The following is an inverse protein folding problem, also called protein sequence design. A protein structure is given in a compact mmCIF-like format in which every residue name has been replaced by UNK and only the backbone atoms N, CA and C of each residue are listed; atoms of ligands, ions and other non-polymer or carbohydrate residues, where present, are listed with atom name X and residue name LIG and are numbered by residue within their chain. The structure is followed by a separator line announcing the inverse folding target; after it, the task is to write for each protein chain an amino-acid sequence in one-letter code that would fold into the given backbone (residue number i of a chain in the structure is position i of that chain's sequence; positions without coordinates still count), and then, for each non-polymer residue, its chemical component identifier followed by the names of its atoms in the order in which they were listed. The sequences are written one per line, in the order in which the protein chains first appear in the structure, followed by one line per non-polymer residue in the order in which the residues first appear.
data_IF_675636666266
#
_entry.id   IF_675636666266
#
_cell.length_a   1.000
_cell.length_b   1.000
_cell.length_c   1.000
_cell.angle_alpha   90.00
_cell.angle_beta   90.00
_cell.angle_gamma   90.00
#
_symmetry.space_group_name_H-M   'P 1'
#
loop_
_entity.id
_entity.type
_entity.pdbx_description
1 polymer ?
#
# COMPACT_ATOMS: atom_id res chain seq x y z
N UNK A 1 -26.75 -30.39 -1.77
CA UNK A 1 -25.18 -30.13 -0.97
C UNK A 1 -25.77 -30.51 0.16
N UNK A 2 -25.33 -31.49 1.05
CA UNK A 2 -25.34 -31.74 2.23
C UNK A 2 -25.23 -30.55 3.34
N UNK A 3 -26.07 -30.51 4.45
CA UNK A 3 -25.72 -28.90 5.30
C UNK A 3 -24.72 -29.10 5.85
N UNK A 4 -24.35 -30.53 6.70
CA UNK A 4 -23.43 -30.86 7.53
C UNK A 4 -21.76 -30.13 6.82
N UNK A 5 -21.96 -30.67 5.23
CA UNK A 5 -20.86 -30.27 4.69
C UNK A 5 -20.60 -28.69 4.55
N UNK A 6 -21.85 -27.75 4.32
CA UNK A 6 -21.64 -26.60 3.98
C UNK A 6 -20.75 -25.71 5.76
N UNK A 7 -21.38 -26.60 6.96
CA UNK A 7 -20.71 -25.79 8.08
C UNK A 7 -19.48 -26.26 8.39
N UNK A 8 -18.99 -27.35 7.91
CA UNK A 8 -17.40 -27.95 7.96
C UNK A 8 -16.45 -26.85 7.02
N UNK A 9 -17.50 -26.56 6.06
CA UNK A 9 -16.51 -25.56 5.37
C UNK A 9 -16.58 -24.01 6.15
N UNK A 10 -17.36 -23.68 6.21
CA UNK A 10 -17.37 -22.65 7.16
C UNK A 10 -16.67 -22.11 8.31
N UNK A 11 -16.55 -23.61 9.14
CA UNK A 11 -15.63 -23.46 9.58
C UNK A 11 -14.02 -23.40 9.70
N UNK A 12 -13.87 -24.09 8.29
CA UNK A 12 -12.30 -23.96 7.70
C UNK A 12 -12.03 -22.88 7.14
N UNK A 13 -12.91 -22.12 6.61
CA UNK A 13 -12.64 -20.94 6.04
C UNK A 13 -12.86 -19.83 7.30
N UNK A 14 -13.49 -20.02 8.29
CA UNK A 14 -13.19 -19.16 9.22
C UNK A 14 -11.93 -19.45 9.82
N UNK A 15 -11.34 -20.75 10.60
CA UNK A 15 -10.01 -20.87 11.13
C UNK A 15 -8.92 -19.96 10.02
N UNK A 16 -9.21 -20.34 8.52
CA UNK A 16 -8.07 -19.47 7.88
C UNK A 16 -8.11 -18.16 7.75
N UNK A 17 -9.25 -17.69 8.33
CA UNK A 17 -9.58 -16.13 8.04
C UNK A 17 -9.73 -15.91 7.27
N UNK A 18 -10.95 -16.57 6.22
CA UNK A 18 -10.98 -16.69 5.07
C UNK A 18 -12.65 -16.06 5.14
N UNK A 19 -12.76 -14.73 5.75
CA UNK A 19 -14.00 -14.29 6.25
C UNK A 19 -14.81 -13.49 4.81
N UNK A 20 -14.76 -13.23 4.18
CA UNK A 20 -16.04 -12.38 3.05
C UNK A 20 -15.80 -13.52 2.19
N UNK A 21 -14.86 -14.76 1.63
CA UNK A 21 -15.65 -15.98 1.09
C UNK A 21 -16.35 -16.63 2.18
N UNK A 22 -16.03 -16.81 3.78
CA UNK A 22 -17.49 -17.45 4.76
C UNK A 22 -18.55 -16.71 4.54
N UNK A 23 -18.62 -15.35 4.43
CA UNK A 23 -19.95 -14.92 4.39
C UNK A 23 -20.48 -15.03 3.00
N UNK A 24 -20.10 -15.45 1.91
CA UNK A 24 -20.75 -15.54 0.42
C UNK A 24 -20.10 -16.93 0.06
N UNK A 25 -20.13 -17.78 0.84
CA UNK A 25 -19.89 -19.15 0.60
C UNK A 25 -20.95 -20.05 -0.30
N UNK A 26 -22.25 -19.60 0.02
CA UNK A 26 -23.57 -20.04 -0.53
C UNK A 26 -23.41 -19.74 -1.62
N UNK A 27 -23.76 -17.88 -2.02
CA UNK A 27 -23.72 -17.68 -2.89
C UNK A 27 -22.68 -17.97 -4.14
N UNK A 28 -21.09 -17.69 -4.01
CA UNK A 28 -20.08 -18.61 -4.42
C UNK A 28 -20.63 -19.68 -5.38
N UNK A 29 -21.28 -20.53 -4.46
CA UNK A 29 -21.66 -22.21 -4.70
C UNK A 29 -22.71 -22.40 -5.80
N UNK A 30 -23.42 -21.55 -5.33
CA UNK A 30 -24.76 -21.07 -6.49
C UNK A 30 -24.37 -20.77 -7.99
N UNK A 31 -23.32 -19.73 -8.36
CA UNK A 31 -22.41 -19.19 -9.07
C UNK A 31 -21.91 -19.99 -9.19
N UNK A 32 -21.28 -20.91 -9.31
CA UNK A 32 -20.24 -22.06 -9.22
C UNK A 32 -21.39 -22.65 -10.20
N UNK A 33 -22.63 -23.48 -9.67
CA UNK A 33 -23.95 -24.68 -10.06
C UNK A 33 -24.01 -24.05 -11.23
N UNK A 34 -24.71 -22.74 -11.49
CA UNK A 34 -24.93 -21.76 -12.59
C UNK A 34 -24.41 -21.99 -13.88
N UNK A 35 -23.05 -21.38 -13.64
CA UNK A 35 -22.09 -21.33 -14.89
C UNK A 35 -21.23 -22.41 -15.24
N UNK A 36 -21.69 -23.29 -14.62
CA UNK A 36 -21.09 -24.90 -14.59
C UNK A 36 -19.20 -24.77 -14.29
N UNK A 37 -19.06 -23.58 -13.65
CA UNK A 37 -17.71 -23.54 -13.47
C UNK A 37 -16.59 -24.89 -13.19
N UNK A 38 -15.43 -25.11 -13.74
CA UNK A 38 -15.17 -25.61 -12.93
C UNK A 38 -14.26 -25.81 -11.84
N UNK A 39 -13.44 -26.64 -11.14
CA UNK A 39 -13.01 -26.85 -9.88
C UNK A 39 -11.77 -25.74 -9.69
N UNK A 40 -10.80 -25.05 -10.65
CA UNK A 40 -10.06 -24.32 -10.64
C UNK A 40 -10.40 -23.22 -10.88
N UNK A 41 -11.50 -23.20 -11.52
CA UNK A 41 -12.40 -21.60 -11.52
C UNK A 41 -13.16 -20.98 -10.52
N UNK A 42 -13.84 -22.24 -9.69
CA UNK A 42 -14.48 -21.65 -8.66
C UNK A 42 -13.42 -21.25 -7.17
N UNK A 43 -12.45 -22.09 -7.06
CA UNK A 43 -11.73 -21.91 -6.53
C UNK A 43 -10.65 -20.42 -6.61
N UNK A 44 -10.36 -20.05 -7.89
CA UNK A 44 -9.95 -18.72 -8.35
C UNK A 44 -10.90 -17.51 -7.59
N UNK A 45 -11.99 -17.87 -7.95
CA UNK A 45 -13.23 -16.98 -7.53
C UNK A 45 -13.38 -16.81 -6.20
N UNK A 46 -12.99 -17.82 -5.28
CA UNK A 46 -13.47 -17.99 -4.41
C UNK A 46 -12.39 -17.11 -3.14
N UNK A 47 -11.39 -17.81 -3.67
CA UNK A 47 -10.07 -16.96 -3.03
C UNK A 47 -9.18 -15.45 -3.72
N UNK A 48 -10.11 -15.07 -4.52
CA UNK A 48 -9.86 -13.90 -5.56
C UNK A 48 -10.55 -12.83 -4.91
N UNK A 49 -11.69 -13.34 -4.59
CA UNK A 49 -12.64 -12.52 -3.96
C UNK A 49 -11.84 -12.06 -2.37
N UNK A 50 -11.42 -12.94 -1.49
CA UNK A 50 -10.44 -12.71 -0.22
C UNK A 50 -9.12 -11.95 -0.34
N UNK A 51 -8.49 -12.14 -0.89
CA UNK A 51 -7.58 -11.95 -1.64
C UNK A 51 -7.54 -10.34 -1.88
N UNK A 52 -8.83 -10.11 -2.69
CA UNK A 52 -9.27 -8.47 -3.06
C UNK A 52 -9.84 -7.61 -1.63
N UNK A 53 -10.60 -8.58 -0.84
CA UNK A 53 -11.46 -7.71 0.11
C UNK A 53 -9.80 -7.22 1.75
N UNK A 54 -9.14 -8.40 1.61
CA UNK A 54 -7.98 -8.12 2.07
C UNK A 54 -7.38 -7.51 2.29
N UNK A 55 -6.82 -6.58 0.27
CA UNK A 55 -5.89 -5.88 0.17
C UNK A 55 -6.68 -4.90 0.39
N UNK A 56 -8.20 -4.45 0.02
CA UNK A 56 -8.79 -3.28 0.26
C UNK A 56 -8.50 -2.96 1.94
N UNK A 57 -8.70 -4.03 2.55
CA UNK A 57 -8.27 -3.93 3.61
C UNK A 57 -7.19 -2.86 4.57
N UNK A 58 -6.24 -3.76 3.68
CA UNK A 58 -4.74 -3.25 4.42
C UNK A 58 -4.51 -2.18 3.97
N UNK A 59 -4.68 -1.42 2.27
CA UNK A 59 -4.73 -0.20 1.85
C UNK A 59 -5.37 0.98 2.96
N UNK A 60 -6.89 0.35 2.87
CA UNK A 60 -7.14 1.09 4.16
C UNK A 60 -6.74 1.30 5.58
N UNK A 61 -6.12 0.70 5.87
CA UNK A 61 -5.56 0.74 7.26
C UNK A 61 -4.18 1.46 7.53
N UNK A 62 -3.33 0.89 6.01
CA UNK A 62 -1.83 2.05 5.80
C UNK A 62 -2.18 3.70 5.49
N UNK A 63 -3.38 3.84 4.50
CA UNK A 63 -3.30 4.79 4.56
C UNK A 63 -4.24 5.65 6.10
N UNK A 64 -4.46 4.95 6.57
CA UNK A 64 -4.91 5.69 7.66
C UNK A 64 -3.57 5.84 8.99
N UNK A 65 -3.26 5.20 9.12
CA UNK A 65 -1.81 5.25 9.80
C UNK A 65 -1.05 6.27 9.23
N UNK A 66 -0.77 5.89 7.85
CA UNK A 66 0.25 7.07 7.18
C UNK A 66 -0.08 8.42 7.34
N UNK A 67 -1.11 9.21 8.02
CA UNK A 67 -1.69 10.36 8.58
C UNK A 67 -1.38 11.55 8.04
N UNK A 68 -2.17 11.38 6.81
CA UNK A 68 -2.07 12.46 5.13
C UNK A 68 -3.35 13.57 6.13
N UNK A 69 -2.57 14.69 5.35
CA UNK A 69 -3.65 15.78 5.78
C UNK A 69 -4.69 15.68 5.14
N UNK A 70 -4.79 15.22 4.00
CA UNK A 70 -6.39 15.14 2.82
C UNK A 70 -5.76 13.67 2.17
N UNK A 71 -6.69 12.78 1.58
CA UNK A 71 -7.05 11.90 0.76
C UNK A 71 -7.31 12.22 -0.64
N UNK A 72 -6.35 12.55 -1.46
CA UNK A 72 -5.73 12.85 -2.88
C UNK A 72 -5.20 12.91 -3.53
N UNK A 73 -5.47 11.56 -4.70
CA UNK A 73 -4.60 10.87 -5.44
C UNK A 73 -3.81 12.17 -6.43
N UNK A 74 -2.67 11.15 -7.53
CA UNK A 74 -2.06 11.92 -8.33
C UNK A 74 -3.43 12.23 -9.88
N UNK A 75 -4.16 11.63 -9.75
CA UNK A 75 -5.03 11.77 -10.92
C UNK A 75 -6.22 13.01 -10.43
N UNK A 76 -6.38 13.76 -9.27
CA UNK A 76 -6.77 14.94 -9.26
C UNK A 76 -6.03 16.11 -9.08
N UNK A 77 -4.40 15.83 -9.43
CA UNK A 77 -3.71 17.02 -9.67
C UNK A 77 -3.85 17.85 -10.61
N UNK A 78 -3.70 18.91 -10.73
CA UNK A 78 -4.40 20.04 -12.06
C UNK A 78 -2.86 19.98 -12.43
N UNK A 79 -2.35 19.63 -13.45
CA UNK A 79 -1.21 19.70 -14.40
C UNK A 79 -1.39 20.84 -15.21
N UNK A 80 -2.17 21.20 -15.25
CA UNK A 80 -2.34 22.75 -16.23
C UNK A 80 -1.83 23.77 -15.14
N UNK A 81 -1.81 23.96 -14.02
CA UNK A 81 -1.18 24.69 -13.15
C UNK A 81 0.49 24.78 -13.10
N UNK A 82 1.13 23.96 -13.78
CA UNK A 82 2.03 23.78 -13.23
C UNK A 82 2.79 22.66 -14.90
N UNK A 83 2.66 23.22 -15.54
CA UNK A 83 3.28 22.80 -17.15
C UNK A 83 4.31 22.18 -16.86
N UNK A 84 5.39 23.08 -16.04
CA UNK A 84 7.39 22.29 -15.89
C UNK A 84 7.26 21.09 -15.52
N UNK A 85 5.85 20.37 -14.89
CA UNK A 85 5.95 19.09 -14.46
C UNK A 85 5.67 17.73 -15.26
N UNK A 86 6.59 17.43 -15.80
CA UNK A 86 6.65 15.62 -16.48
C UNK A 86 5.92 15.06 -15.32
N UNK A 87 4.76 14.68 -16.29
CA UNK A 87 4.15 13.23 -16.19
C UNK A 87 4.53 12.48 -16.16
N UNK A 88 5.44 12.37 -17.11
CA UNK A 88 5.91 10.90 -17.22
C UNK A 88 6.52 10.85 -15.67
N UNK A 89 7.52 11.55 -15.92
CA UNK A 89 8.05 11.21 -14.60
C UNK A 89 7.58 10.76 -13.07
N UNK A 90 6.67 11.59 -12.84
CA UNK A 90 5.40 11.49 -11.62
C UNK A 90 4.87 10.15 -11.97
N UNK A 91 4.63 9.54 -12.95
CA UNK A 91 4.16 8.01 -13.41
C UNK A 91 4.95 6.96 -12.48
N UNK A 92 6.48 7.61 -13.33
CA UNK A 92 7.71 6.66 -12.56
C UNK A 92 7.98 6.23 -11.51
N UNK A 93 7.53 7.76 -11.06
CA UNK A 93 7.30 8.17 -9.28
C UNK A 93 6.26 6.88 -8.45
N UNK A 94 5.15 7.10 -9.20
CA UNK A 94 3.99 6.34 -8.69
C UNK A 94 4.04 4.58 -8.81
N UNK A 95 5.28 4.43 -9.09
CA UNK A 95 5.54 2.85 -9.58
C UNK A 95 6.09 2.79 -8.46
N UNK A 96 6.76 3.36 -7.50
CA UNK A 96 7.30 3.34 -6.25
C UNK A 96 8.35 2.63 -6.42
N UNK A 97 9.39 2.24 -7.35
CA UNK A 97 10.48 1.70 -8.01
C UNK A 97 11.74 2.44 -6.87
N UNK A 98 11.59 3.70 -6.46
CA UNK A 98 12.86 4.56 -5.83
C UNK A 98 12.35 3.80 -4.79
N UNK A 99 11.46 3.24 -3.96
CA UNK A 99 11.55 2.69 -2.50
C UNK A 99 12.19 1.06 -2.42
N UNK A 100 12.04 0.61 -3.47
CA UNK A 100 12.56 -0.89 -3.49
C UNK A 100 14.22 -0.41 -3.38
N UNK A 101 14.92 0.61 -4.73
CA UNK A 101 15.96 1.06 -4.58
C UNK A 101 16.77 1.36 -3.42
N UNK A 102 15.82 1.65 -2.39
CA UNK A 102 16.46 2.38 -1.24
C UNK A 102 16.62 4.60 -1.31
N UNK A 103 15.74 4.78 -2.64
CA UNK A 103 16.28 6.26 -3.07
C UNK A 103 15.52 7.09 -2.77
N UNK A 104 16.08 8.17 -2.37
CA UNK A 104 15.25 9.41 -1.93
C UNK A 104 14.48 10.50 -3.10
N UNK A 105 13.33 10.37 -2.71
CA UNK A 105 12.25 11.57 -3.55
C UNK A 105 12.52 13.15 -3.06
N UNK A 106 13.04 14.27 -3.39
CA UNK A 106 12.92 15.43 -2.67
C UNK A 106 12.88 16.29 -4.38
N UNK A 107 11.21 17.07 -3.73
CA UNK A 107 10.68 17.89 -4.67
C UNK A 107 11.05 19.65 -4.29
N UNK A 108 11.64 19.74 -5.67
CA UNK A 108 12.43 21.17 -5.01
C UNK A 108 11.64 22.07 -6.64
N UNK A 109 10.69 22.99 -5.43
CA UNK A 109 9.85 23.90 -6.01
C UNK A 109 9.76 25.15 -5.68
N UNK A 110 8.99 26.52 -6.25
CA UNK A 110 8.21 27.30 -5.34
C UNK A 110 7.48 26.91 -4.57
N UNK A 111 7.12 27.72 -3.15
CA UNK A 111 5.88 27.68 -2.51
C UNK A 111 4.43 27.52 -3.13
N UNK A 112 3.44 26.96 -3.15
CA UNK A 112 2.14 26.95 -3.58
C UNK A 112 1.81 26.24 -4.56
N UNK A 113 2.55 25.16 -5.29
CA UNK A 113 2.69 24.78 -6.43
C UNK A 113 2.42 22.91 -6.24
N UNK A 114 1.53 22.96 -5.07
CA UNK A 114 0.98 21.57 -4.75
C UNK A 114 1.75 20.85 -4.33
N UNK A 115 3.08 20.90 -3.81
CA UNK A 115 4.06 19.81 -3.48
C UNK A 115 3.54 19.07 -2.93
N UNK A 116 2.45 19.47 -1.14
CA UNK A 116 1.69 18.55 -0.31
C UNK A 116 0.87 17.60 -1.50
N UNK A 117 0.63 17.95 -2.22
CA UNK A 117 -0.24 16.91 -3.05
C UNK A 117 -0.02 16.00 -3.62
N UNK A 118 1.39 16.16 -4.81
CA UNK A 118 2.28 15.18 -5.02
C UNK A 118 2.32 14.10 -3.66
N UNK A 119 3.46 14.64 -2.74
CA UNK A 119 3.80 14.14 -1.38
C UNK A 119 2.24 13.13 -0.85
N UNK A 120 1.32 13.90 -0.88
CA UNK A 120 0.26 13.03 -0.61
C UNK A 120 -0.46 12.11 -1.89
N UNK A 121 -0.10 12.61 -2.53
CA UNK A 121 -0.63 11.40 -3.61
C UNK A 121 0.51 10.58 -3.90
N UNK A 122 2.05 10.67 -3.73
CA UNK A 122 2.74 9.58 -3.78
C UNK A 122 2.67 8.35 -2.97
N UNK A 123 2.28 8.85 -1.79
CA UNK A 123 2.29 8.54 -0.57
C UNK A 123 0.94 7.45 -0.44
N UNK A 124 -0.23 7.70 -1.39
CA UNK A 124 -1.20 7.01 -1.32
C UNK A 124 -0.49 5.66 -2.74
N UNK A 125 0.28 6.41 -3.77
CA UNK A 125 0.28 5.00 -4.63
C UNK A 125 1.55 4.05 -3.74
N UNK A 126 2.28 4.57 -2.34
CA UNK A 126 2.99 4.16 -2.35
C UNK A 126 2.73 2.92 -0.97
N UNK A 127 1.03 3.37 -0.26
CA UNK A 127 0.04 2.79 0.39
C UNK A 127 -0.63 1.58 -0.36
N UNK A 128 -1.19 2.00 -1.43
CA UNK A 128 -1.88 1.08 -3.11
C UNK A 128 -0.64 -0.55 -2.93
N UNK A 129 0.68 0.21 -3.31
CA UNK A 129 1.75 -0.85 -3.43
C UNK A 129 2.44 -1.94 -2.04
N UNK A 130 1.82 -1.21 -0.92
CA UNK A 130 1.84 -2.26 0.46
C UNK A 130 2.70 -1.96 1.44
N UNK A 131 3.59 -0.78 0.52
CA UNK A 131 4.39 0.08 1.49
C UNK A 131 3.55 0.83 2.59
N UNK A 132 4.50 0.88 3.88
CA UNK A 132 4.09 1.40 5.07
C UNK A 132 4.88 3.04 5.13
N UNK A 133 3.42 3.95 5.29
CA UNK A 133 3.53 4.95 5.03
C UNK A 133 3.91 6.26 6.19
N UNK A 134 4.40 7.28 6.22
CA UNK A 134 4.34 8.31 7.07
C UNK A 134 4.43 9.65 7.04
N UNK A 135 3.01 10.57 6.65
CA UNK A 135 3.38 11.86 6.46
C UNK A 135 3.54 12.48 7.87
N UNK A 136 4.56 13.69 7.93
CA UNK A 136 5.03 14.30 8.69
C UNK A 136 6.01 15.53 8.33
N UNK A 137 6.18 16.62 8.71
CA UNK A 137 6.53 17.91 8.88
C UNK A 137 8.65 16.96 9.48
N UNK A 138 9.81 18.20 8.43
CA UNK A 138 10.81 17.84 8.93
C UNK A 138 11.17 17.95 10.88
N UNK A 139 10.50 19.42 10.98
CA UNK A 139 10.59 19.28 12.70
C UNK A 139 9.55 18.49 13.45
N UNK A 140 8.72 18.15 13.66
CA UNK A 140 7.98 16.82 13.75
C UNK A 140 8.89 15.38 14.13
N UNK A 141 9.60 15.52 12.32
CA UNK A 141 10.40 13.81 12.74
C UNK A 141 11.84 14.15 13.10
N UNK A 142 12.50 15.65 13.25
CA UNK A 142 13.75 15.17 13.84
C UNK A 142 13.15 15.40 15.62
N UNK A 143 12.24 16.41 16.13
CA UNK A 143 11.74 16.30 17.50
C UNK A 143 11.63 14.28 18.25
N UNK A 144 11.20 13.94 17.39
CA UNK A 144 10.77 12.56 17.24
C UNK A 144 12.41 11.54 17.05
N UNK A 145 12.97 12.11 16.30
CA UNK A 145 14.21 10.89 16.42
C UNK A 145 14.68 11.23 17.62
N UNK A 146 15.21 12.67 17.82
CA UNK A 146 16.05 13.04 19.06
C UNK A 146 15.36 12.92 20.61
N UNK A 147 14.22 12.57 20.47
CA UNK A 147 13.38 11.92 21.51
C UNK A 147 14.36 10.25 21.86
N UNK A 148 14.15 9.69 20.62
CA UNK A 148 14.47 8.83 20.67
C UNK A 148 15.85 7.95 20.82
N UNK A 149 16.36 9.31 20.10
CA UNK A 149 18.32 8.91 20.47
C UNK A 149 18.55 8.71 22.36
N UNK A 150 17.69 10.10 22.67
CA UNK A 150 17.92 9.79 24.38
C UNK A 150 17.89 9.11 25.03
N UNK A 151 16.51 8.55 24.54
CA UNK A 151 15.85 7.45 25.03
C UNK A 151 16.95 5.90 24.99
N UNK A 152 17.27 5.98 23.82
CA UNK A 152 18.37 5.13 23.61
C UNK A 152 17.26 3.93 22.48
N UNK A 153 16.46 4.20 22.03
CA UNK A 153 15.73 3.99 21.11
C UNK A 153 15.80 4.10 19.52
N UNK A 154 16.48 4.80 19.08
CA UNK A 154 16.69 5.10 17.75
C UNK A 154 16.41 4.14 16.73
N UNK A 155 17.19 2.87 16.71
CA UNK A 155 16.96 1.71 16.01
C UNK A 155 15.32 1.32 15.68
N UNK A 156 14.99 0.85 17.05
CA UNK A 156 13.92 0.81 16.97
C UNK A 156 12.71 1.82 16.40
N UNK A 157 12.70 2.69 16.57
CA UNK A 157 11.90 4.12 16.16
C UNK A 157 12.32 4.41 14.45
N UNK A 158 13.21 4.00 14.14
CA UNK A 158 13.97 3.85 12.61
C UNK A 158 12.61 2.72 11.84
N UNK A 159 13.47 1.59 12.27
CA UNK A 159 12.67 0.33 11.86
C UNK A 159 11.16 0.52 12.07
N UNK A 160 10.47 1.29 12.72
CA UNK A 160 8.76 0.70 13.08
C UNK A 160 8.33 2.01 11.90
N UNK A 161 9.13 3.00 11.63
CA UNK A 161 8.46 4.28 10.91
C UNK A 161 8.92 4.69 9.40
N UNK A 162 10.32 4.19 9.29
CA UNK A 162 10.78 4.68 8.35
C UNK A 162 11.76 3.54 7.62
N UNK A 163 10.93 3.00 6.66
CA UNK A 163 10.87 1.82 5.39
C UNK A 163 11.32 0.61 6.23
N UNK A 164 11.04 -0.51 5.80
CA UNK A 164 11.28 -1.93 6.07
C UNK A 164 11.76 -1.89 4.79
N UNK A 165 13.32 -2.42 4.45
CA UNK A 165 13.60 -3.33 3.88
C UNK A 165 12.91 -4.91 3.96
N UNK A 166 11.89 -5.18 3.53
CA UNK A 166 11.61 -6.58 3.42
C UNK A 166 12.34 -7.21 2.29
N UNK A 167 13.52 -7.90 3.08
CA UNK A 167 14.83 -8.77 2.34
C UNK A 167 15.88 -8.32 2.42
N UNK A 168 16.98 -8.64 2.55
CA UNK A 168 18.43 -8.16 1.97
C UNK A 168 18.78 -8.64 0.32
N UNK A 169 18.60 -7.86 -0.33
CA UNK A 169 19.24 -8.08 -2.04
C UNK A 169 20.63 -7.72 -2.06
N UNK A 170 21.46 -8.64 -2.15
CA UNK A 170 22.84 -8.88 -2.08
C UNK A 170 23.07 -8.11 -3.06
N UNK A 171 24.28 -7.04 -3.74
CA UNK A 171 24.83 -6.21 -4.40
C UNK A 171 24.45 -4.82 -5.20
N UNK A 172 25.39 -4.17 -3.79
CA UNK A 172 25.77 -2.95 -4.79
C UNK A 172 26.13 -2.98 -6.39
N UNK A 173 25.23 -1.93 -7.09
CA UNK A 173 25.89 -1.45 -7.79
C UNK A 173 25.25 0.01 -7.69
N UNK A 174 26.21 0.62 -8.00
CA UNK A 174 26.43 1.98 -8.13
C UNK A 174 25.94 2.30 -9.35
N UNK A 175 25.38 3.67 -9.91
CA UNK A 175 24.39 4.36 -10.99
C UNK A 175 23.34 5.22 -10.96
N UNK A 176 23.86 6.41 -10.82
CA UNK A 176 24.80 7.40 -11.27
C UNK A 176 23.90 8.81 -10.98
N UNK A 177 24.54 10.10 -10.60
CA UNK A 177 23.96 10.97 -10.58
C UNK A 177 23.27 11.47 -11.97
N UNK A 178 21.80 11.77 -11.74
CA UNK A 178 21.35 12.83 -12.93
C UNK A 178 21.63 14.48 -12.31
N UNK A 179 22.17 14.87 -13.06
CA UNK A 179 21.99 16.62 -12.81
C UNK A 179 21.01 17.50 -13.27
#
# INVERSE_FOLDING_TARGET
MNPAQLERLGEHLHRLRLFKSQERLEALLQEAAGKELGYADFLELLLGEEVSAKTAKNITMRTSLARFPFVKGLAAFDYAYQPSLDKKQLTALAACHFIDHGENVIILRPPGVGKTHLAVGLGLEATNHGYRVLFTTATAMIATLTKALNEGKLEEKLRAGLVRPEEPITETQQVGKVQ
#
